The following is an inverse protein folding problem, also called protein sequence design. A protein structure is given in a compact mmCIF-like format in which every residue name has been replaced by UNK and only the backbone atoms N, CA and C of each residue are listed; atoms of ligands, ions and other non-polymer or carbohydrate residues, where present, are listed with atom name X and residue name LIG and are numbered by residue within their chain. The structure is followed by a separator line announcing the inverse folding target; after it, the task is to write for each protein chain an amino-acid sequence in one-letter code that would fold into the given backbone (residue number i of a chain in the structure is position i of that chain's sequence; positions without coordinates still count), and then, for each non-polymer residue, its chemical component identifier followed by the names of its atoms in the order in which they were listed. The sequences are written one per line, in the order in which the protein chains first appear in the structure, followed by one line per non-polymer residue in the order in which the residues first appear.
data_IF_677855646130
#
_entry.id   IF_677855646130
#
_cell.length_a   1.000
_cell.length_b   1.000
_cell.length_c   1.000
_cell.angle_alpha   90.00
_cell.angle_beta   90.00
_cell.angle_gamma   90.00
#
_symmetry.space_group_name_H-M   'P 1'
#
loop_
_entity.id
_entity.type
_entity.pdbx_description
1 polymer ?
#
# COMPACT_ATOMS: atom_id res chain seq x y z
N UNK A 1 28.90 -13.30 22.09
CA UNK A 1 28.44 -12.57 20.97
C UNK A 1 28.04 -13.43 20.21
N UNK A 2 26.36 -14.19 19.63
CA UNK A 2 26.64 -15.06 19.14
C UNK A 2 26.84 -14.70 17.54
N UNK A 3 27.21 -15.69 16.86
CA UNK A 3 28.21 -15.86 15.49
C UNK A 3 26.92 -16.77 14.78
N UNK A 4 26.95 -16.18 13.09
CA UNK A 4 26.06 -16.37 12.04
C UNK A 4 26.80 -16.96 10.96
N UNK A 5 27.05 -18.07 10.06
CA UNK A 5 27.35 -18.55 9.07
C UNK A 5 26.34 -18.03 8.28
N UNK A 6 26.93 -17.22 7.21
CA UNK A 6 25.99 -17.04 6.00
C UNK A 6 26.98 -17.28 5.19
N UNK A 7 25.83 -17.51 3.65
CA UNK A 7 26.45 -17.95 2.14
C UNK A 7 26.50 -16.67 1.26
N UNK A 8 27.42 -16.50 0.78
CA UNK A 8 27.20 -15.49 -0.38
C UNK A 8 28.05 -15.66 -1.14
N UNK A 9 27.56 -15.39 -2.66
CA UNK A 9 28.75 -15.68 -4.30
C UNK A 9 29.34 -17.17 -3.79
N UNK A 10 28.63 -18.58 -3.23
CA UNK A 10 29.20 -19.57 -2.84
C UNK A 10 30.29 -19.82 -1.69
N UNK A 11 30.15 -18.57 -0.81
CA UNK A 11 31.16 -18.73 0.06
C UNK A 11 30.68 -18.83 1.47
N UNK A 12 31.25 -18.85 2.29
CA UNK A 12 30.78 -19.08 3.90
C UNK A 12 31.21 -17.85 4.36
N UNK A 13 30.86 -17.16 4.89
CA UNK A 13 31.15 -16.30 5.81
C UNK A 13 30.55 -15.85 7.42
N UNK A 14 31.55 -15.93 8.38
CA UNK A 14 31.17 -15.67 9.95
C UNK A 14 31.16 -13.87 9.97
N UNK A 15 29.36 -14.26 10.99
CA UNK A 15 29.11 -12.84 11.39
C UNK A 15 28.83 -12.78 12.74
N UNK A 16 29.28 -11.80 13.50
CA UNK A 16 29.22 -11.37 14.55
C UNK A 16 27.61 -10.72 14.72
N UNK A 17 26.57 -10.99 15.81
CA UNK A 17 25.51 -10.17 15.50
C UNK A 17 24.88 -9.77 17.47
N UNK A 18 24.48 -9.15 17.18
CA UNK A 18 23.67 -9.37 18.93
C UNK A 18 22.51 -10.15 18.84
N UNK A 19 22.62 -10.44 19.78
CA UNK A 19 21.22 -11.41 20.33
C UNK A 19 20.20 -10.98 19.79
N UNK A 20 19.19 -11.89 19.11
CA UNK A 20 17.92 -11.40 18.71
C UNK A 20 18.43 -10.90 17.06
N UNK A 21 19.29 -10.88 17.01
CA UNK A 21 19.48 -9.78 15.09
C UNK A 21 19.43 -10.63 14.08
N UNK A 22 19.77 -12.45 14.46
CA UNK A 22 20.00 -13.38 13.92
C UNK A 22 18.92 -13.61 12.35
N UNK A 23 18.05 -13.30 12.38
CA UNK A 23 16.89 -13.18 11.43
C UNK A 23 17.47 -11.99 10.71
N UNK A 24 18.00 -10.47 10.79
CA UNK A 24 17.91 -9.60 10.56
C UNK A 24 19.17 -9.78 9.16
N UNK A 25 20.70 -10.28 10.26
CA UNK A 25 21.45 -10.72 9.55
C UNK A 25 20.88 -11.60 8.33
N UNK A 26 20.76 -12.67 8.75
CA UNK A 26 20.29 -13.70 7.51
C UNK A 26 19.45 -12.71 6.12
N UNK A 27 18.71 -12.30 6.69
CA UNK A 27 18.22 -11.24 5.53
C UNK A 27 18.66 -10.59 4.63
N UNK A 28 19.94 -9.97 5.01
CA UNK A 28 20.66 -9.06 5.08
C UNK A 28 21.37 -9.43 3.67
N UNK A 29 22.18 -11.15 3.96
CA UNK A 29 23.19 -11.75 3.45
C UNK A 29 22.36 -12.24 2.52
N UNK A 30 21.04 -12.95 2.70
CA UNK A 30 20.34 -13.30 1.41
C UNK A 30 20.23 -12.31 0.29
N UNK A 31 19.98 -10.94 0.19
CA UNK A 31 19.62 -9.68 -0.12
C UNK A 31 21.37 -9.69 -1.29
N UNK A 32 22.18 -9.97 -0.06
CA UNK A 32 23.47 -9.46 -0.93
C UNK A 32 23.37 -11.06 -1.78
N UNK A 33 23.38 -11.71 -0.80
CA UNK A 33 24.41 -13.45 -2.02
C UNK A 33 23.34 -12.75 -3.30
N UNK A 34 21.78 -12.24 -3.71
CA UNK A 34 21.22 -12.45 -4.68
C UNK A 34 21.86 -11.44 -5.94
N UNK A 35 22.63 -10.21 -5.21
CA UNK A 35 23.20 -9.44 -5.83
C UNK A 35 24.62 -10.20 -6.74
N UNK A 36 24.82 -10.82 -5.85
CA UNK A 36 26.57 -11.74 -5.48
C UNK A 36 26.20 -12.46 -7.06
N UNK A 37 24.81 -13.77 -6.44
CA UNK A 37 24.87 -14.90 -7.48
C UNK A 37 24.95 -14.61 -9.38
N UNK A 38 24.59 -12.59 -9.57
CA UNK A 38 24.46 -12.56 -10.84
C UNK A 38 26.04 -12.56 -11.62
N UNK A 39 27.12 -12.64 -10.46
CA UNK A 39 28.28 -12.32 -11.08
C UNK A 39 28.97 -13.90 -10.72
N UNK A 40 28.42 -14.65 -9.95
CA UNK A 40 29.10 -15.94 -9.63
C UNK A 40 29.15 -17.10 -11.06
N UNK A 41 28.32 -16.51 -12.01
CA UNK A 41 28.26 -17.29 -13.43
C UNK A 41 29.56 -16.78 -13.87
N UNK A 42 30.71 -15.92 -13.63
CA UNK A 42 31.83 -15.42 -14.07
C UNK A 42 33.21 -15.91 -13.42
N UNK A 43 33.07 -17.35 -12.30
CA UNK A 43 33.51 -18.14 -11.50
C UNK A 43 34.91 -18.09 -12.37
N UNK A 44 36.03 -17.58 -11.68
CA UNK A 44 37.69 -17.73 -12.09
C UNK A 44 37.91 -16.26 -12.68
N UNK A 45 36.87 -15.44 -13.46
CA UNK A 45 37.43 -14.59 -13.84
C UNK A 45 38.08 -12.96 -12.81
N UNK A 46 36.99 -12.75 -12.08
CA UNK A 46 36.88 -11.91 -10.96
C UNK A 46 36.88 -12.18 -9.64
N UNK A 47 38.14 -11.59 -8.74
CA UNK A 47 38.27 -12.09 -7.49
C UNK A 47 37.29 -11.20 -6.39
N UNK A 48 37.14 -12.06 -5.72
CA UNK A 48 35.79 -12.32 -4.50
C UNK A 48 35.44 -10.72 -4.13
N UNK A 49 36.86 -9.97 -4.00
CA UNK A 49 36.33 -8.85 -3.18
C UNK A 49 35.39 -7.86 -4.20
N UNK A 50 36.16 -8.03 -5.50
CA UNK A 50 35.29 -6.95 -6.69
C UNK A 50 33.65 -7.63 -6.81
N UNK A 51 33.40 -8.66 -6.58
CA UNK A 51 32.30 -9.28 -6.41
C UNK A 51 31.52 -8.87 -5.53
N UNK A 52 31.76 -8.74 -4.58
CA UNK A 52 31.11 -8.54 -3.05
C UNK A 52 31.18 -6.91 -3.73
N UNK A 53 31.93 -5.81 -3.81
CA UNK A 53 31.92 -4.65 -4.31
C UNK A 53 30.92 -4.01 -5.27
N UNK A 54 30.80 -5.14 -6.10
CA UNK A 54 29.80 -4.86 -7.18
C UNK A 54 28.49 -4.91 -6.85
N UNK A 55 28.50 -6.41 -6.04
CA UNK A 55 26.50 -6.69 -5.55
C UNK A 55 26.72 -5.40 -4.38
N UNK A 56 27.47 -5.21 -3.46
CA UNK A 56 27.13 -4.02 -2.44
C UNK A 56 26.87 -2.37 -3.48
N UNK A 57 27.63 -2.38 -4.41
CA UNK A 57 26.98 -1.21 -5.27
C UNK A 57 25.55 -1.42 -5.97
N UNK A 58 25.40 -2.34 -6.29
CA UNK A 58 23.74 -2.62 -7.01
C UNK A 58 22.98 -2.96 -5.82
N UNK A 59 23.05 -3.33 -4.77
CA UNK A 59 21.97 -2.98 -3.63
C UNK A 59 21.74 -1.44 -3.30
N UNK A 60 22.71 -0.08 -3.52
CA UNK A 60 22.90 0.81 -2.66
C UNK A 60 22.34 1.51 -3.59
N UNK A 61 22.34 1.42 -5.00
CA UNK A 61 21.90 1.65 -6.49
C UNK A 61 20.19 1.83 -6.39
N UNK A 62 19.88 0.34 -6.38
CA UNK A 62 18.83 -0.03 -5.45
C UNK A 62 18.01 0.46 -4.58
N UNK A 63 18.49 0.77 -3.58
CA UNK A 63 18.19 1.56 -2.60
C UNK A 63 17.97 2.94 -2.86
N UNK A 64 18.55 3.23 -3.21
CA UNK A 64 18.73 4.90 -3.62
C UNK A 64 17.27 4.94 -4.51
N UNK A 65 17.13 4.00 -5.89
CA UNK A 65 16.48 4.33 -6.46
C UNK A 65 14.34 4.07 -5.76
N UNK A 66 14.48 3.25 -4.90
CA UNK A 66 13.48 2.66 -3.70
C UNK A 66 12.86 4.33 -3.01
N UNK A 67 14.45 4.68 -2.17
CA UNK A 67 14.28 6.11 -1.52
C UNK A 67 13.29 7.31 -2.22
N UNK A 68 13.72 7.30 -3.37
CA UNK A 68 13.50 8.37 -4.19
C UNK A 68 12.29 8.12 -5.10
N UNK A 69 11.39 7.31 -5.31
CA UNK A 69 10.22 6.44 -5.34
C UNK A 69 9.06 6.86 -4.51
N UNK A 70 9.66 6.46 -3.05
CA UNK A 70 9.11 6.60 -1.90
C UNK A 70 8.93 8.01 -1.49
N UNK A 71 9.86 8.37 -1.81
CA UNK A 71 9.99 10.47 -1.70
C UNK A 71 8.59 10.81 -2.58
N UNK A 72 8.84 10.29 -4.10
CA UNK A 72 7.52 10.91 -5.01
C UNK A 72 6.00 10.27 -4.50
N UNK A 73 6.14 9.69 -3.98
CA UNK A 73 4.44 8.94 -3.66
C UNK A 73 4.77 9.56 -2.40
N UNK A 74 5.12 9.83 -1.31
CA UNK A 74 4.49 10.78 -0.25
C UNK A 74 4.15 12.25 -0.39
N UNK A 75 5.22 12.80 -1.49
CA UNK A 75 4.47 13.76 -1.73
C UNK A 75 3.42 13.61 -2.73
N UNK A 76 3.33 12.71 -3.23
CA UNK A 76 1.98 12.70 -4.28
C UNK A 76 0.86 12.19 -3.42
N UNK A 77 0.52 11.58 -2.03
CA UNK A 77 -0.43 11.39 -0.99
C UNK A 77 -0.51 12.55 -0.45
N UNK A 78 0.64 13.60 -0.66
CA UNK A 78 -0.27 14.58 0.18
C UNK A 78 -0.50 15.77 -0.15
N UNK A 79 -0.31 15.81 -1.77
CA UNK A 79 -0.96 16.84 -2.44
C UNK A 79 -2.82 15.95 -2.74
N UNK A 80 -2.84 14.83 -2.57
CA UNK A 80 -4.43 14.07 -2.55
C UNK A 80 -4.90 14.48 -1.53
N UNK A 81 -4.44 14.81 -0.36
CA UNK A 81 -5.10 15.19 0.97
C UNK A 81 -5.38 16.64 0.88
N UNK A 82 -4.46 17.23 0.57
CA UNK A 82 -4.91 18.72 0.25
C UNK A 82 -5.67 18.99 -0.29
N UNK A 83 -5.92 18.45 -1.98
CA UNK A 83 -6.96 18.43 -2.53
C UNK A 83 -8.55 17.88 -1.73
N UNK A 84 -8.29 17.07 -1.20
CA UNK A 84 -9.15 16.93 -0.23
C UNK A 84 -10.08 17.94 0.62
N UNK A 85 -8.97 17.90 1.59
CA UNK A 85 -8.75 19.05 2.63
C UNK A 85 -9.83 20.33 2.04
N UNK A 86 -9.25 20.90 0.84
CA UNK A 86 -10.03 22.06 0.34
C UNK A 86 -11.38 21.46 -0.79
N UNK A 87 -11.88 20.36 -0.49
CA UNK A 87 -13.17 20.29 -1.14
C UNK A 87 -14.17 20.76 0.09
N UNK A 88 -15.10 21.33 0.22
CA UNK A 88 -16.02 22.24 0.67
C UNK A 88 -16.50 20.61 1.32
N UNK A 89 -17.20 19.84 2.90
CA UNK A 89 -17.76 19.25 3.11
C UNK A 89 -19.38 19.56 3.49
N UNK A 90 -19.72 21.03 2.99
CA UNK A 90 -20.69 21.63 3.70
C UNK A 90 -21.75 22.01 2.46
N UNK A 91 -22.90 21.04 2.13
CA UNK A 91 -23.88 21.37 1.12
C UNK A 91 -24.90 21.49 2.34
N UNK A 92 -24.61 22.98 2.94
CA UNK A 92 -26.23 23.31 3.68
C UNK A 92 -27.35 23.28 2.39
N UNK A 93 -28.06 22.59 2.94
CA UNK A 93 -29.26 22.26 2.18
C UNK A 93 -30.38 23.41 2.71
N UNK A 94 -30.68 24.33 2.06
CA UNK A 94 -31.44 25.03 3.07
C UNK A 94 -33.20 24.47 3.52
N UNK A 95 -33.46 24.13 4.30
CA UNK A 95 -34.60 23.38 4.72
C UNK A 95 -36.07 24.10 4.69
N UNK A 96 -36.66 24.71 3.80
CA UNK A 96 -37.43 25.15 3.74
C UNK A 96 -38.29 25.13 4.56
N UNK A 97 -38.70 25.75 5.76
CA UNK A 97 -39.74 25.26 6.97
C UNK A 97 -41.04 25.38 6.63
N UNK A 98 -41.56 24.22 6.45
CA UNK A 98 -43.17 24.42 6.51
C UNK A 98 -43.83 24.65 7.54
N UNK A 99 -44.44 25.53 7.07
CA UNK A 99 -45.46 26.13 8.45
C UNK A 99 -46.85 25.61 8.28
N UNK A 100 -47.03 24.42 9.42
CA UNK A 100 -47.97 23.68 9.67
C UNK A 100 -49.26 25.03 10.39
N UNK A 101 -50.10 24.60 9.14
CA UNK A 101 -51.95 25.37 9.28
C UNK A 101 -52.56 24.35 10.24
N UNK A 102 -52.67 24.69 11.63
CA UNK A 102 -53.70 23.49 12.06
C UNK A 102 -54.97 23.24 11.84
N UNK A 103 -55.02 22.52 11.37
CA UNK A 103 -56.54 21.67 10.93
C UNK A 103 -56.97 20.90 12.19
N UNK A 104 -58.50 21.92 13.06
CA UNK A 104 -58.56 20.90 13.73
C UNK A 104 -59.52 19.94 13.46
N UNK A 105 -59.54 18.56 13.37
CA UNK A 105 -61.01 17.71 13.32
C UNK A 105 -60.65 16.45 14.53
N UNK A 106 -61.58 16.28 15.15
CA UNK A 106 -61.92 15.51 16.30
C UNK A 106 -61.66 14.13 15.56
N UNK A 107 -60.80 13.18 16.34
CA UNK A 107 -60.61 11.43 17.02
C UNK A 107 -62.02 10.97 16.33
N UNK A 108 -60.82 9.76 16.00
CA UNK A 108 -61.31 8.55 16.83
C UNK A 108 -60.37 7.42 15.74
N UNK A 109 -59.75 6.91 16.87
CA UNK A 109 -59.09 5.04 17.51
C UNK A 109 -58.21 4.32 16.28
N UNK A 110 -57.23 4.14 16.82
CA UNK A 110 -55.61 2.92 16.64
C UNK A 110 -55.85 2.13 15.07
N UNK A 111 -54.60 2.24 14.58
CA UNK A 111 -54.24 1.22 14.01
C UNK A 111 -52.27 1.59 14.79
N UNK A 112 -51.23 0.29 15.04
CA UNK A 112 -50.16 0.10 15.48
C UNK A 112 -49.49 -0.07 13.77
N UNK A 113 -48.56 0.75 13.59
CA UNK A 113 -47.42 0.83 13.00
C UNK A 113 -45.98 1.48 13.11
N UNK A 114 -45.02 0.66 13.58
CA UNK A 114 -43.75 0.82 13.83
C UNK A 114 -43.41 1.28 12.48
N UNK A 115 -43.20 2.65 12.94
CA UNK A 115 -43.12 3.54 11.60
C UNK A 115 -41.63 3.20 11.41
N UNK A 116 -41.42 2.78 10.55
CA UNK A 116 -40.13 2.20 9.76
C UNK A 116 -39.26 4.01 9.09
N UNK A 117 -38.44 4.39 10.22
CA UNK A 117 -37.53 5.64 9.93
C UNK A 117 -37.43 5.37 8.16
N UNK A 118 -37.70 5.06 7.18
CA UNK A 118 -37.02 5.31 6.20
C UNK A 118 -35.62 6.05 6.21
N UNK A 119 -34.47 5.95 6.73
CA UNK A 119 -32.89 6.52 6.82
C UNK A 119 -33.14 6.99 5.23
N UNK A 120 -32.91 8.29 4.49
CA UNK A 120 -32.58 8.43 3.29
C UNK A 120 -31.25 8.17 3.50
N UNK A 121 -31.02 7.11 2.75
CA UNK A 121 -29.97 6.30 2.51
C UNK A 121 -29.43 7.43 1.47
N UNK A 122 -28.01 8.10 1.96
CA UNK A 122 -27.47 9.08 0.69
C UNK A 122 -27.01 8.48 -0.52
N UNK A 123 -27.52 8.17 -1.46
CA UNK A 123 -27.25 8.01 -2.99
C UNK A 123 -26.33 8.67 -3.36
N UNK A 124 -24.86 8.11 -2.92
CA UNK A 124 -23.98 8.37 -4.19
C UNK A 124 -24.47 8.51 -5.46
N UNK A 125 -23.79 9.49 -5.56
CA UNK A 125 -24.28 9.85 -7.23
C UNK A 125 -23.53 8.59 -8.18
N UNK A 126 -24.63 8.52 -9.02
CA UNK A 126 -23.55 7.54 -10.16
C UNK A 126 -22.47 7.75 -10.70
N UNK A 127 -22.10 9.29 -10.67
CA UNK A 127 -20.75 9.63 -11.51
C UNK A 127 -19.90 9.12 -10.22
N UNK A 128 -20.09 9.19 -8.88
CA UNK A 128 -19.14 8.57 -7.73
C UNK A 128 -19.02 7.53 -7.88
N UNK A 129 -20.04 6.23 -7.92
CA UNK A 129 -20.09 5.25 -7.62
C UNK A 129 -19.01 4.49 -8.73
N UNK A 130 -19.22 4.99 -10.21
CA UNK A 130 -19.07 4.86 -11.30
C UNK A 130 -17.50 5.30 -10.89
N UNK A 131 -16.56 6.56 -10.89
CA UNK A 131 -15.66 6.77 -10.48
C UNK A 131 -14.92 5.85 -9.47
N UNK A 132 -15.32 5.10 -8.89
CA UNK A 132 -14.93 4.26 -7.58
C UNK A 132 -14.33 3.14 -8.42
N UNK A 133 -15.95 2.33 -9.01
CA UNK A 133 -15.12 1.27 -9.60
C UNK A 133 -14.65 1.28 -10.79
N UNK A 134 -13.84 2.21 -11.48
CA UNK A 134 -13.32 2.62 -12.03
C UNK A 134 -11.85 2.60 -11.58
N UNK A 135 -12.03 3.16 -10.11
CA UNK A 135 -10.15 3.55 -9.46
C UNK A 135 -10.50 1.60 -9.21
N UNK A 136 -10.92 0.95 -8.71
CA UNK A 136 -10.93 -0.28 -8.30
C UNK A 136 -10.28 -1.78 -9.06
N UNK A 137 -10.89 -1.21 -10.74
CA UNK A 137 -10.72 -1.95 -11.82
C UNK A 137 -8.62 -1.40 -11.87
N UNK A 138 -7.98 -0.15 -11.63
CA UNK A 138 -7.24 0.25 -12.39
C UNK A 138 -6.48 -0.40 -11.33
N UNK A 139 -6.46 -0.60 -10.01
CA UNK A 139 -5.97 -0.86 -8.88
C UNK A 139 -5.61 -2.72 -9.19
N UNK A 140 -6.51 -3.23 -9.45
CA UNK A 140 -6.77 -4.81 -9.50
C UNK A 140 -5.57 -5.29 -11.01
N UNK A 141 -5.97 -4.16 -11.97
CA UNK A 141 -4.87 -4.12 -13.35
C UNK A 141 -3.23 -4.19 -12.97
N UNK A 142 -3.03 -3.10 -11.89
CA UNK A 142 -1.88 -2.84 -11.45
C UNK A 142 -1.49 -3.73 -10.45
N UNK A 143 -2.47 -4.31 -9.68
CA UNK A 143 -1.67 -5.96 -9.08
C UNK A 143 -1.45 -7.05 -9.96
N UNK A 144 -2.31 -7.41 -10.97
CA UNK A 144 -2.05 -8.44 -11.80
C UNK A 144 -1.00 -8.36 -12.97
N UNK A 145 -0.58 -6.59 -12.87
CA UNK A 145 1.18 -6.23 -13.66
C UNK A 145 2.02 -7.03 -12.99
N UNK A 146 1.57 -6.41 -11.45
CA UNK A 146 2.72 -6.71 -10.47
C UNK A 146 2.86 -7.99 -10.27
N UNK A 147 2.05 -9.33 -10.09
CA UNK A 147 1.98 -10.61 -10.32
C UNK A 147 3.06 -10.97 -11.08
N UNK A 148 2.13 -10.51 -12.11
CA UNK A 148 3.18 -11.29 -13.74
C UNK A 148 4.25 -10.65 -13.60
N UNK A 149 4.87 -9.34 -13.36
CA UNK A 149 6.06 -8.68 -13.50
C UNK A 149 7.21 -9.07 -12.38
N UNK A 150 6.47 -9.97 -11.41
CA UNK A 150 7.31 -10.83 -9.93
C UNK A 150 7.47 -11.99 -10.15
N UNK A 151 6.62 -12.73 -10.85
CA UNK A 151 6.83 -14.40 -10.78
C UNK A 151 6.18 -14.93 -9.52
N UNK A 152 5.15 -13.81 -9.00
CA UNK A 152 4.65 -14.52 -7.74
C UNK A 152 3.23 -15.42 -7.99
N UNK A 153 3.69 -17.00 -8.28
CA UNK A 153 2.39 -17.46 -8.68
C UNK A 153 1.42 -17.55 -7.55
N UNK A 154 0.42 -17.18 -6.87
CA UNK A 154 -0.26 -17.45 -6.46
C UNK A 154 -1.09 -18.61 -6.70
N UNK A 155 -0.77 -19.68 -5.47
CA UNK A 155 -1.33 -21.15 -5.44
C UNK A 155 -2.28 -20.90 -4.56
#
# INVERSE_FOLDING_TARGET
MPQINVMIGNRQFEVACNPGEEQFVTGAAARLDTEAQAFAAQLGRMPESRMLLMAGLMLADRTGALEEELTALRHHVGTLEARLAQTPTRVEVEVERVVEVPVEVPVEVQVEVERLVEVPVEVISEEVVAAYEAMVERVEALMRAAETRFGIEQK
#
